data_IF_204061300935
#
_entry.id   IF_204061300935
#
_cell.length_a   1.000
_cell.length_b   1.000
_cell.length_c   1.000
_cell.angle_alpha   90.00
_cell.angle_beta   90.00
_cell.angle_gamma   90.00
#
_symmetry.space_group_name_H-M   'P 1'
#
loop_
_entity.id
_entity.type
_entity.pdbx_description
1 polymer ?
#
# COMPACT_ATOMS: atom_id res chain seq x y z
N UNK A 1 -48.64 -14.71 57.98
CA UNK A 1 -47.93 -14.75 56.92
C UNK A 1 -47.53 -13.25 56.63
N UNK A 2 -45.98 -13.33 56.23
CA UNK A 2 -45.31 -12.04 57.10
C UNK A 2 -45.48 -10.91 55.67
N UNK A 3 -46.36 -10.04 56.68
CA UNK A 3 -46.40 -9.14 55.74
C UNK A 3 -45.50 -7.99 56.03
N UNK A 4 -44.30 -7.86 54.98
CA UNK A 4 -43.27 -6.83 55.30
C UNK A 4 -43.63 -5.22 55.10
N UNK A 5 -43.08 -5.09 56.43
CA UNK A 5 -43.00 -3.90 56.60
C UNK A 5 -43.09 -2.76 55.11
N UNK A 6 -44.22 -1.90 55.17
CA UNK A 6 -43.96 -1.00 53.83
C UNK A 6 -42.99 0.19 54.13
N UNK A 7 -42.24 0.38 55.37
CA UNK A 7 -41.37 1.61 55.58
C UNK A 7 -39.81 0.76 54.95
N UNK A 8 -39.65 -0.77 55.10
CA UNK A 8 -38.81 -1.06 54.84
C UNK A 8 -38.58 -1.90 53.44
N UNK A 9 -39.99 -1.36 52.31
CA UNK A 9 -39.56 -1.89 51.23
C UNK A 9 -39.31 -0.49 50.01
N UNK A 10 -39.49 0.87 50.79
CA UNK A 10 -39.00 2.02 50.75
C UNK A 10 -37.54 2.63 50.56
N UNK A 11 -37.04 2.10 51.83
CA UNK A 11 -35.46 2.05 52.14
C UNK A 11 -35.10 1.20 51.15
N UNK A 12 -35.36 0.20 50.78
CA UNK A 12 -34.45 -1.24 49.82
C UNK A 12 -34.63 -0.43 48.75
N UNK A 13 -35.89 0.36 47.94
CA UNK A 13 -35.66 0.67 46.84
C UNK A 13 -34.86 2.07 46.73
N UNK A 14 -35.01 2.71 47.63
CA UNK A 14 -34.09 3.78 48.04
C UNK A 14 -32.36 3.62 47.37
N UNK A 15 -31.97 2.12 48.82
CA UNK A 15 -30.76 1.67 48.48
C UNK A 15 -30.67 1.28 46.55
N UNK A 16 -31.41 1.02 46.25
CA UNK A 16 -31.16 0.02 44.43
C UNK A 16 -31.15 1.24 44.17
N UNK A 17 -31.64 2.57 43.96
CA UNK A 17 -31.63 3.77 43.24
C UNK A 17 -29.82 4.21 43.56
N UNK A 18 -29.82 4.57 44.51
CA UNK A 18 -28.02 5.01 45.41
C UNK A 18 -27.17 3.63 44.37
N UNK A 19 -27.62 2.55 44.76
CA UNK A 19 -26.48 1.68 44.29
C UNK A 19 -26.77 1.94 42.52
N UNK A 20 -27.69 1.53 41.91
CA UNK A 20 -27.56 2.09 40.36
C UNK A 20 -27.02 3.13 40.24
N UNK A 21 -27.16 4.14 40.67
CA UNK A 21 -26.86 5.71 40.63
C UNK A 21 -25.25 5.53 40.58
N UNK A 22 -24.56 5.03 41.24
CA UNK A 22 -23.40 4.91 41.40
C UNK A 22 -22.15 4.11 40.59
N UNK A 23 -23.39 2.98 40.07
CA UNK A 23 -22.82 2.13 39.08
C UNK A 23 -23.04 2.94 37.93
N UNK A 24 -24.05 3.40 37.40
CA UNK A 24 -23.84 4.34 36.17
C UNK A 24 -23.12 5.79 36.30
N UNK A 25 -22.15 6.08 37.61
CA UNK A 25 -21.39 7.06 37.79
C UNK A 25 -20.24 6.52 37.57
N UNK A 26 -19.72 5.34 38.09
CA UNK A 26 -18.99 4.78 37.81
C UNK A 26 -18.58 4.54 36.19
N UNK A 27 -19.60 3.77 35.54
CA UNK A 27 -19.37 2.96 33.92
C UNK A 27 -19.51 4.29 32.95
N UNK A 28 -20.12 5.64 33.57
CA UNK A 28 -19.88 6.73 32.75
C UNK A 28 -18.45 7.71 32.97
N UNK A 29 -17.88 7.25 34.39
CA UNK A 29 -16.36 7.82 34.43
C UNK A 29 -15.35 6.95 33.89
N UNK A 30 -15.42 5.17 33.61
CA UNK A 30 -14.32 4.45 32.89
C UNK A 30 -15.00 4.63 31.58
N UNK A 31 -15.90 5.05 30.62
CA UNK A 31 -16.09 5.33 29.35
C UNK A 31 -15.56 6.96 29.21
N UNK A 32 -15.59 7.82 30.04
CA UNK A 32 -14.54 8.87 30.07
C UNK A 32 -12.86 8.82 30.08
N UNK A 33 -12.88 8.00 30.64
CA UNK A 33 -11.35 7.60 30.97
C UNK A 33 -10.85 7.16 29.36
N UNK A 34 -11.77 5.78 28.90
CA UNK A 34 -11.26 5.30 28.05
C UNK A 34 -11.02 6.16 26.59
N UNK A 35 -12.33 6.85 26.55
CA UNK A 35 -12.46 8.19 25.61
C UNK A 35 -11.08 8.84 25.22
N UNK A 36 -10.72 9.47 26.62
CA UNK A 36 -9.65 10.40 27.18
C UNK A 36 -8.19 9.36 26.20
N UNK A 37 -8.18 8.37 26.53
CA UNK A 37 -6.91 7.27 26.61
C UNK A 37 -7.05 7.25 25.02
N UNK A 38 -8.07 6.61 23.84
CA UNK A 38 -8.34 6.60 23.03
C UNK A 38 -7.95 8.14 21.91
N UNK A 39 -8.57 8.86 22.47
CA UNK A 39 -7.75 10.59 22.23
C UNK A 39 -6.66 11.00 22.10
N UNK A 40 -6.31 9.98 23.27
CA UNK A 40 -4.65 9.96 23.79
C UNK A 40 -4.22 9.29 22.43
N UNK A 41 -3.97 8.35 22.68
CA UNK A 41 -3.45 7.50 21.62
C UNK A 41 -3.56 7.82 20.36
N UNK A 42 -4.68 7.92 19.50
CA UNK A 42 -4.90 9.15 18.16
C UNK A 42 -4.24 10.06 18.16
N UNK A 43 -4.07 11.29 19.01
CA UNK A 43 -3.16 12.80 18.99
C UNK A 43 -2.26 11.68 18.93
N UNK A 44 -1.32 10.53 19.56
CA UNK A 44 -0.08 10.45 19.76
C UNK A 44 0.28 9.48 18.55
N UNK A 45 -0.22 8.90 17.32
CA UNK A 45 -0.47 8.42 16.33
C UNK A 45 -0.24 9.62 14.90
N UNK A 46 -1.61 10.89 15.32
CA UNK A 46 -1.73 11.66 14.56
C UNK A 46 -0.63 12.60 14.90
N UNK A 47 0.49 12.78 15.80
CA UNK A 47 1.39 13.61 15.92
C UNK A 47 2.88 12.94 15.44
N UNK A 48 2.49 11.37 15.65
CA UNK A 48 3.53 10.86 15.24
C UNK A 48 3.49 11.11 12.98
N UNK A 49 2.28 11.12 12.92
CA UNK A 49 2.17 11.08 11.33
C UNK A 49 2.73 12.54 11.24
N UNK A 50 2.33 13.61 11.77
CA UNK A 50 2.70 14.90 11.17
C UNK A 50 3.67 15.07 11.77
N UNK A 51 4.45 15.05 12.77
CA UNK A 51 5.93 15.05 12.73
C UNK A 51 6.95 14.46 11.65
N UNK A 52 6.22 13.50 11.79
CA UNK A 52 7.19 12.57 10.71
C UNK A 52 6.42 12.20 9.01
N UNK A 53 5.91 13.43 8.46
CA UNK A 53 4.89 13.14 6.93
C UNK A 53 5.63 14.20 6.17
N UNK A 54 6.69 13.70 5.66
CA UNK A 54 7.20 14.44 4.27
C UNK A 54 6.49 14.74 2.95
N UNK A 55 5.73 15.56 2.85
CA UNK A 55 4.86 15.22 1.29
C UNK A 55 5.75 15.91 0.32
N UNK A 56 6.16 14.41 -0.66
CA UNK A 56 6.85 14.66 -1.47
C UNK A 56 5.96 14.97 -2.82
N UNK A 57 6.41 16.12 -3.57
CA UNK A 57 5.52 16.49 -4.69
C UNK A 57 6.24 15.77 -5.71
N UNK A 58 7.22 15.30 -5.88
CA UNK A 58 8.13 15.05 -6.87
C UNK A 58 8.45 13.81 -6.46
N UNK A 59 8.33 12.30 -7.65
CA UNK A 59 8.89 10.95 -6.65
C UNK A 59 10.21 10.96 -7.34
N UNK A 60 10.87 11.52 -8.32
CA UNK A 60 11.60 11.70 -8.79
C UNK A 60 13.31 11.70 -7.77
N UNK A 61 12.54 12.89 -6.97
CA UNK A 61 13.78 13.01 -5.79
C UNK A 61 14.45 12.21 -5.10
N UNK A 62 13.67 11.02 -4.83
CA UNK A 62 14.45 9.88 -4.20
C UNK A 62 14.74 8.69 -5.26
N UNK A 63 15.31 8.31 -6.49
CA UNK A 63 15.81 7.66 -7.23
C UNK A 63 17.22 7.49 -7.35
N UNK A 64 17.17 6.60 -7.37
CA UNK A 64 19.03 5.99 -7.27
C UNK A 64 19.77 6.56 -8.67
N UNK A 65 20.45 7.35 -8.64
CA UNK A 65 21.03 8.24 -9.51
C UNK A 65 21.94 7.11 -10.67
N UNK A 66 22.09 6.01 -10.21
CA UNK A 66 22.89 4.71 -11.25
C UNK A 66 22.07 3.94 -11.95
N UNK A 67 20.58 3.86 -11.45
CA UNK A 67 20.03 2.83 -11.51
C UNK A 67 18.33 3.60 -12.69
N UNK A 68 18.16 4.98 -11.93
CA UNK A 68 16.82 5.49 -11.89
C UNK A 68 15.39 4.73 -11.83
N UNK A 69 16.03 4.07 -10.64
CA UNK A 69 14.91 2.95 -9.79
C UNK A 69 14.64 3.72 -8.30
N UNK A 70 13.43 3.71 -7.68
CA UNK A 70 12.96 4.52 -6.43
C UNK A 70 14.07 3.79 -5.28
N UNK A 71 14.52 4.31 -5.01
CA UNK A 71 15.30 4.25 -3.39
C UNK A 71 14.43 3.45 -2.51
N UNK A 72 15.25 1.99 -1.83
CA UNK A 72 14.78 1.73 -1.05
C UNK A 72 15.64 0.67 -0.06
N UNK A 73 14.80 1.17 1.38
CA UNK A 73 16.30 0.66 2.38
C UNK A 73 16.31 -0.70 2.11
N UNK A 74 17.69 -0.54 2.47
CA UNK A 74 18.79 0.18 2.89
C UNK A 74 19.25 1.09 2.10
N UNK A 75 19.76 2.02 2.42
CA UNK A 75 20.14 3.19 1.34
C UNK A 75 22.10 3.59 1.71
N UNK A 76 22.83 3.77 0.64
CA UNK A 76 24.07 3.73 1.06
C UNK A 76 24.54 5.47 0.91
N UNK A 77 25.60 6.00 1.22
CA UNK A 77 26.09 7.04 0.54
C UNK A 77 27.88 6.78 0.73
N UNK A 78 28.27 7.69 -0.14
CA UNK A 78 29.71 7.84 0.01
C UNK A 78 30.14 8.75 0.72
N UNK A 79 31.30 8.85 1.06
CA UNK A 79 31.68 10.05 2.33
C UNK A 79 31.52 11.33 1.79
N UNK A 80 31.13 11.69 0.44
CA UNK A 80 30.58 12.91 0.14
C UNK A 80 29.58 13.32 -0.43
N UNK A 81 28.19 12.08 0.46
CA UNK A 81 27.29 11.69 0.40
C UNK A 81 25.86 11.88 -0.71
N UNK A 82 26.80 11.07 -1.93
CA UNK A 82 26.32 10.65 -3.12
C UNK A 82 25.83 9.39 -2.84
N UNK A 83 24.27 8.90 -3.03
CA UNK A 83 23.56 8.68 -2.68
C UNK A 83 22.85 6.90 -3.44
N UNK A 84 23.08 5.78 -3.07
CA UNK A 84 22.86 4.85 -3.79
C UNK A 84 21.79 3.39 -3.26
N UNK A 85 21.30 2.91 -4.11
CA UNK A 85 20.61 1.61 -3.54
C UNK A 85 21.16 0.95 -3.63
N UNK A 86 21.12 -0.29 -2.49
CA UNK A 86 21.24 -1.68 -2.40
C UNK A 86 21.87 -2.48 -3.66
N UNK A 87 21.31 -2.50 -4.59
CA UNK A 87 22.09 -3.31 -5.89
C UNK A 87 22.94 -2.44 -6.42
N UNK A 88 23.30 -1.65 -6.52
CA UNK A 88 23.90 -0.48 -6.99
C UNK A 88 25.40 -0.28 -6.52
N UNK A 89 24.89 -0.44 -4.93
CA UNK A 89 26.00 -0.65 -4.06
C UNK A 89 26.94 -1.40 -4.00
N UNK A 90 26.10 -2.48 -4.21
CA UNK A 90 27.20 -3.63 -4.75
C UNK A 90 27.95 -3.94 -6.03
N UNK A 91 27.42 -3.09 -6.98
CA UNK A 91 28.33 -3.37 -8.21
C UNK A 91 28.75 -1.80 -8.09
N UNK A 92 29.28 -1.13 -7.61
CA UNK A 92 30.39 -0.24 -7.61
C UNK A 92 31.17 -0.31 -6.76
N UNK A 93 32.60 -0.88 -7.42
CA UNK A 93 33.55 -1.73 -7.13
C UNK A 93 34.63 -0.64 -5.95
N UNK A 94 34.31 -0.03 -4.90
CA UNK A 94 34.62 0.55 -3.94
C UNK A 94 34.44 1.95 -3.98
N UNK A 95 34.50 2.44 -5.48
CA UNK A 95 34.48 3.78 -5.80
C UNK A 95 33.26 4.16 -6.29
N UNK A 96 32.78 5.40 -5.69
CA UNK A 96 31.79 6.14 -6.31
C UNK A 96 31.73 6.78 -7.46
N UNK A 97 30.99 6.68 -8.36
CA UNK A 97 31.20 6.65 -9.40
C UNK A 97 30.61 8.73 -9.85
N UNK A 98 30.80 9.04 -8.98
CA UNK A 98 29.98 10.69 -9.11
C UNK A 98 31.84 11.42 -8.36
N UNK A 99 32.04 10.85 -7.35
CA UNK A 99 33.00 11.93 -6.82
C UNK A 99 34.58 11.16 -6.70
N UNK A 100 34.52 9.99 -7.65
CA UNK A 100 35.65 8.86 -7.30
C UNK A 100 36.47 9.19 -6.18
N UNK A 101 35.70 9.19 -4.94
CA UNK A 101 36.32 8.34 -3.58
C UNK A 101 35.90 7.19 -3.24
N UNK A 102 36.79 6.53 -2.56
CA UNK A 102 36.94 5.70 -1.93
C UNK A 102 34.82 4.78 -1.56
N UNK A 103 34.28 4.24 -1.70
CA UNK A 103 32.76 3.71 -1.18
C UNK A 103 33.35 2.10 -0.57
N UNK A 104 34.38 1.96 -0.55
CA UNK A 104 34.94 0.76 0.64
C UNK A 104 34.40 0.45 1.86
N UNK A 105 33.83 1.66 2.65
CA UNK A 105 32.79 1.79 3.59
C UNK A 105 31.87 1.24 3.42
N UNK A 106 30.79 -0.06 4.03
CA UNK A 106 29.08 0.46 3.92
C UNK A 106 28.69 1.62 5.04
N UNK A 107 28.62 2.91 4.33
CA UNK A 107 27.81 3.88 4.89
C UNK A 107 26.48 3.84 4.87
N UNK A 108 25.34 3.34 5.52
CA UNK A 108 24.14 3.54 5.56
C UNK A 108 23.68 4.83 6.03
N UNK A 109 22.95 5.46 4.72
CA UNK A 109 22.66 6.64 4.59
C UNK A 109 20.98 6.96 6.22
N UNK A 110 21.10 6.45 7.56
CA UNK A 110 20.07 6.12 8.18
C UNK A 110 19.20 7.53 8.02
N UNK A 111 19.31 8.49 7.70
CA UNK A 111 18.97 9.74 7.92
C UNK A 111 17.84 9.58 6.27
N UNK A 112 18.66 9.38 5.54
CA UNK A 112 17.63 9.45 4.18
C UNK A 112 16.70 7.82 4.05
N UNK A 113 16.95 7.05 4.97
CA UNK A 113 15.67 5.83 5.47
C UNK A 113 14.85 6.58 6.18
N UNK A 114 15.26 7.50 7.40
CA UNK A 114 14.02 7.95 8.32
C UNK A 114 13.11 8.83 7.29
N UNK A 115 13.85 9.60 6.08
CA UNK A 115 13.20 10.19 5.27
C UNK A 115 11.96 9.52 4.26
N UNK A 116 12.40 8.22 4.11
CA UNK A 116 11.38 7.60 3.03
C UNK A 116 10.34 6.71 4.23
N UNK A 117 10.88 6.79 5.40
CA UNK A 117 9.59 5.78 6.47
C UNK A 117 8.81 6.75 6.84
N UNK A 118 9.24 8.32 6.29
CA UNK A 118 8.54 9.22 6.41
C UNK A 118 7.76 10.13 5.87
N UNK A 119 8.23 9.72 4.15
CA UNK A 119 7.41 10.17 3.33
C UNK A 119 6.39 9.88 2.67
N UNK A 120 5.10 11.09 2.72
CA UNK A 120 4.23 10.31 1.77
C UNK A 120 4.12 10.86 0.34
N UNK A 121 3.75 10.50 -0.29
CA UNK A 121 3.42 10.67 -1.94
C UNK A 121 2.42 10.70 -2.80
N UNK A 122 1.41 11.67 -3.39
CA UNK A 122 0.46 11.81 -4.51
C UNK A 122 0.35 10.53 -5.03
N UNK A 123 -0.73 9.71 -5.23
CA UNK A 123 -1.13 8.94 -6.18
C UNK A 123 -0.73 9.21 -7.60
N UNK A 124 0.16 8.55 -8.84
CA UNK A 124 0.66 9.29 -9.86
C UNK A 124 -0.84 9.54 -10.74
N UNK A 125 -1.75 8.31 -10.09
CA UNK A 125 -3.30 8.76 -11.09
C UNK A 125 -3.67 9.70 -10.58
N UNK A 126 -3.53 10.52 -9.91
CA UNK A 126 -4.42 11.78 -9.37
C UNK A 126 -5.06 12.52 -10.23
N UNK A 127 -4.05 12.78 -11.33
CA UNK A 127 -4.97 13.21 -12.64
C UNK A 127 -5.99 12.88 -13.15
N UNK A 128 -6.13 11.52 -13.04
CA UNK A 128 -7.07 10.79 -13.60
C UNK A 128 -8.46 10.74 -11.90
N UNK A 129 -8.20 11.26 -11.04
CA UNK A 129 -9.04 11.52 -10.26
C UNK A 129 -8.64 10.81 -8.83
N UNK A 130 -7.67 10.19 -8.50
CA UNK A 130 -6.83 9.58 -7.48
C UNK A 130 -6.54 10.91 -6.04
N UNK A 131 -7.38 10.66 -5.26
CA UNK A 131 -7.07 11.45 -3.61
C UNK A 131 -6.31 11.36 -2.52
N UNK A 132 -5.40 10.03 -3.44
CA UNK A 132 -4.93 9.33 -2.09
C UNK A 132 -3.09 9.94 -2.00
N UNK A 133 -2.87 10.28 -0.55
CA UNK A 133 -1.28 10.14 -0.22
C UNK A 133 -1.74 9.17 0.47
N UNK A 134 -0.01 8.26 -0.20
CA UNK A 134 0.06 7.47 0.31
C UNK A 134 1.52 6.92 0.85
N UNK A 135 1.95 6.32 1.81
CA UNK A 135 3.94 6.32 1.87
C UNK A 135 4.65 5.88 0.84
N UNK A 136 5.56 6.34 1.22
CA UNK A 136 6.88 6.24 -0.52
C UNK A 136 6.56 4.87 -0.31
N UNK A 137 7.17 3.50 0.95
CA UNK A 137 6.97 2.42 0.70
C UNK A 137 6.06 1.29 0.34
N UNK A 138 4.79 2.06 0.53
CA UNK A 138 3.38 1.67 -0.11
C UNK A 138 2.99 1.72 -1.34
N UNK A 139 3.96 2.92 -2.11
CA UNK A 139 3.18 3.08 -3.30
C UNK A 139 2.74 2.36 -3.84
N UNK A 140 4.23 1.24 -4.67
CA UNK A 140 3.96 0.72 -5.71
C UNK A 140 2.52 -0.51 -5.42
N UNK A 141 2.19 -0.82 -4.16
CA UNK A 141 1.16 -1.77 -3.51
C UNK A 141 -0.31 -0.67 -3.68
N UNK A 142 -0.16 0.09 -3.49
CA UNK A 142 -1.30 0.87 -4.06
C UNK A 142 -1.85 1.01 -5.46
N UNK A 143 -0.24 1.61 -6.24
CA UNK A 143 -1.01 1.83 -7.81
C UNK A 143 -1.38 0.25 -8.57
N UNK A 144 -0.89 -0.67 -8.25
CA UNK A 144 -1.82 -2.11 -8.49
C UNK A 144 -3.07 -2.32 -7.90
N UNK A 145 -3.55 -1.46 -7.03
CA UNK A 145 -4.85 -1.68 -6.89
C UNK A 145 -5.76 -0.44 -7.06
N UNK A 146 -5.20 0.63 -7.53
CA UNK A 146 -5.76 2.22 -7.59
C UNK A 146 -6.92 1.81 -8.87
N UNK A 147 -7.80 2.32 -8.30
CA UNK A 147 -8.96 2.40 -8.66
C UNK A 147 -9.20 3.09 -10.63
N UNK A 148 -8.16 4.23 -10.51
CA UNK A 148 -8.06 4.82 -10.95
C UNK A 148 -6.99 4.55 -11.86
N UNK A 149 -6.35 3.78 -11.86
CA UNK A 149 -4.78 3.03 -12.68
C UNK A 149 -5.56 2.74 -14.05
N UNK A 150 -4.52 3.47 -14.68
CA UNK A 150 -4.67 3.08 -16.63
C UNK A 150 -4.96 1.70 -16.85
N UNK A 151 -4.94 1.16 -17.77
CA UNK A 151 -5.14 0.03 -18.16
C UNK A 151 -5.04 0.24 -19.84
N UNK A 152 -4.07 -0.81 -20.20
CA UNK A 152 -3.88 -0.92 -21.30
C UNK A 152 -4.49 -2.47 -22.30
N UNK A 153 -4.66 -1.78 -23.08
CA UNK A 153 -5.32 -3.19 -24.18
C UNK A 153 -4.66 -4.02 -24.39
N UNK A 154 -5.58 -5.52 -24.11
CA UNK A 154 -4.75 -6.94 -24.09
C UNK A 154 -4.55 -7.25 -25.58
N UNK A 155 -5.26 -6.60 -26.68
CA UNK A 155 -4.79 -7.23 -27.60
C UNK A 155 -3.28 -6.46 -28.61
N UNK A 156 -3.14 -7.46 -29.30
CA UNK A 156 -1.70 -7.51 -29.89
C UNK A 156 -1.72 -6.14 -30.89
N UNK A 157 -0.68 -5.20 -30.69
CA UNK A 157 -0.49 -3.80 -31.68
C UNK A 157 -1.95 -3.65 -31.66
N UNK A 158 -2.43 -3.25 -30.50
CA UNK A 158 -3.04 -1.87 -29.82
C UNK A 158 -2.88 -1.17 -28.73
N UNK A 159 -2.13 -0.09 -28.76
CA UNK A 159 -1.60 1.00 -27.58
C UNK A 159 -2.72 1.89 -27.03
N UNK A 160 -4.13 1.15 -26.88
CA UNK A 160 -4.46 2.33 -26.35
C UNK A 160 -4.73 2.06 -24.72
N UNK A 161 -4.70 3.08 -24.05
CA UNK A 161 -4.45 3.06 -22.59
C UNK A 161 -5.59 4.20 -22.15
N UNK A 162 -6.71 3.41 -21.04
CA UNK A 162 -7.49 4.03 -20.63
C UNK A 162 -8.36 3.51 -19.39
N UNK A 163 -9.38 3.95 -19.01
CA UNK A 163 -9.62 3.58 -17.68
C UNK A 163 -10.41 2.06 -17.80
N UNK A 164 -10.79 1.20 -17.09
CA UNK A 164 -11.59 0.18 -17.08
C UNK A 164 -12.66 0.06 -18.02
N UNK A 165 -13.51 1.06 -17.31
CA UNK A 165 -14.85 1.54 -18.27
C UNK A 165 -14.25 1.91 -20.24
N UNK A 166 -13.64 3.00 -20.24
CA UNK A 166 -13.17 3.17 -21.68
C UNK A 166 -12.81 2.31 -22.56
N UNK A 167 -11.42 1.20 -21.70
CA UNK A 167 -10.81 -0.55 -22.24
C UNK A 167 -12.05 -0.95 -23.18
N UNK A 168 -13.08 -1.42 -21.60
CA UNK A 168 -14.30 -2.32 -22.78
C UNK A 168 -14.65 -1.75 -23.24
N UNK A 169 -15.26 -0.91 -23.73
CA UNK A 169 -16.05 0.22 -24.93
C UNK A 169 -14.97 0.33 -25.76
N UNK A 170 -13.89 0.46 -25.84
CA UNK A 170 -12.25 0.23 -26.71
C UNK A 170 -12.58 -0.66 -27.68
N UNK A 171 -12.48 -2.27 -26.72
CA UNK A 171 -12.48 -3.28 -26.95
C UNK A 171 -13.45 -3.70 -27.88
N UNK A 172 -14.93 -3.72 -27.17
CA UNK A 172 -16.08 -3.80 -27.73
C UNK A 172 -16.30 -3.38 -29.16
N UNK A 173 -15.68 -2.01 -29.76
CA UNK A 173 -15.64 -0.76 -30.71
C UNK A 173 -14.68 -1.28 -31.78
N UNK A 174 -13.78 -1.79 -31.43
CA UNK A 174 -12.45 -1.89 -32.21
C UNK A 174 -12.04 -3.25 -32.32
N UNK A 175 -12.53 -4.46 -31.86
CA UNK A 175 -12.08 -5.31 -31.60
C UNK A 175 -13.07 -6.73 -31.56
N UNK A 176 -13.58 -6.49 -32.63
CA UNK A 176 -15.15 -7.63 -33.34
C UNK A 176 -14.69 -8.75 -32.64
N UNK A 177 -13.44 -9.48 -32.86
CA UNK A 177 -13.35 -10.84 -32.70
C UNK A 177 -12.91 -11.39 -31.27
N UNK A 178 -12.72 -9.84 -30.42
CA UNK A 178 -12.02 -10.22 -29.04
C UNK A 178 -12.04 -11.54 -28.24
N UNK A 179 -12.25 -13.13 -28.36
CA UNK A 179 -12.42 -14.03 -28.07
C UNK A 179 -10.57 -14.18 -27.50
N UNK A 180 -9.71 -13.86 -26.98
CA UNK A 180 -8.85 -13.71 -26.38
C UNK A 180 -7.52 -12.84 -25.30
N UNK A 181 -7.90 -12.47 -24.56
CA UNK A 181 -7.43 -11.60 -23.86
C UNK A 181 -7.73 -11.09 -22.15
N UNK A 182 -7.35 -11.80 -21.53
CA UNK A 182 -7.05 -11.13 -19.95
C UNK A 182 -6.78 -10.18 -19.72
N UNK A 183 -7.48 -8.82 -19.48
CA UNK A 183 -6.95 -7.49 -19.23
C UNK A 183 -6.01 -7.22 -17.92
N UNK A 184 -4.77 -7.09 -18.99
CA UNK A 184 -3.60 -6.91 -17.91
C UNK A 184 -4.05 -5.14 -17.15
N UNK A 185 -4.38 -4.93 -16.33
CA UNK A 185 -3.96 -4.32 -15.47
C UNK A 185 -2.88 -3.91 -15.44
N UNK A 186 -1.75 -2.94 -14.97
CA UNK A 186 -0.33 -2.91 -15.02
C UNK A 186 0.30 -4.14 -13.65
N UNK A 187 -1.10 -4.19 -12.87
CA UNK A 187 -1.00 -5.30 -12.33
C UNK A 187 -1.87 -5.86 -11.44
N UNK A 188 -3.03 -6.41 -12.30
CA UNK A 188 -4.26 -7.30 -11.61
C UNK A 188 -4.34 -8.08 -13.42
N UNK A 189 -5.10 -9.27 -12.63
CA UNK A 189 -5.72 -9.97 -13.23
C UNK A 189 -6.83 -10.67 -13.49
N UNK A 190 -7.88 -9.94 -13.32
CA UNK A 190 -9.04 -10.33 -13.40
C UNK A 190 -9.42 -11.01 -14.27
N UNK A 191 -9.78 -12.05 -14.13
CA UNK A 191 -10.80 -12.65 -15.03
C UNK A 191 -12.26 -12.45 -15.19
N UNK A 192 -12.28 -12.10 -16.08
CA UNK A 192 -13.83 -11.64 -16.06
C UNK A 192 -14.87 -12.95 -16.72
N UNK A 193 -15.04 -13.99 -16.11
CA UNK A 193 -15.59 -15.03 -16.83
C UNK A 193 -16.82 -14.92 -17.24
N UNK A 194 -17.12 -14.32 -18.43
CA UNK A 194 -18.83 -14.44 -18.90
C UNK A 194 -19.33 -15.97 -18.87
N UNK A 195 -20.24 -15.69 -17.90
CA UNK A 195 -20.99 -17.05 -17.53
C UNK A 195 -22.40 -17.40 -18.81
N UNK A 196 -21.99 -18.61 -19.82
CA UNK A 196 -22.59 -19.43 -20.75
C UNK A 196 -22.70 -20.36 -20.41
N UNK A 197 -23.46 -21.46 -19.78
CA UNK A 197 -23.79 -22.53 -19.47
C UNK A 197 -23.62 -23.49 -21.06
N UNK A 198 -22.80 -24.48 -20.93
CA UNK A 198 -22.64 -25.73 -21.30
C UNK A 198 -22.26 -27.08 -21.47
N UNK A 199 -22.73 -27.91 -20.77
CA UNK A 199 -22.57 -29.47 -20.49
C UNK A 199 -21.74 -30.18 -21.41
N UNK A 200 -20.46 -30.59 -20.82
CA UNK A 200 -20.05 -31.99 -21.09
C UNK A 200 -18.39 -32.25 -20.72
N UNK A 201 -18.22 -33.31 -19.75
CA UNK A 201 -17.65 -34.40 -20.03
C UNK A 201 -16.05 -34.63 -19.72
N UNK A 202 -15.51 -34.91 -18.71
CA UNK A 202 -14.49 -35.69 -18.19
C UNK A 202 -13.32 -36.19 -19.14
N UNK A 203 -12.05 -36.01 -18.85
CA UNK A 203 -11.18 -36.42 -17.90
C UNK A 203 -10.05 -35.87 -17.59
N UNK A 204 -8.96 -36.55 -16.75
CA UNK A 204 -7.92 -36.64 -16.35
C UNK A 204 -6.37 -35.97 -17.18
N UNK A 205 -5.42 -35.89 -16.84
CA UNK A 205 -4.33 -35.79 -16.69
C UNK A 205 -3.26 -35.03 -15.89
N UNK A 206 -2.64 -35.14 -15.67
CA UNK A 206 -1.36 -35.37 -14.62
C UNK A 206 -0.09 -34.55 -15.19
N UNK A 207 0.88 -33.79 -14.55
CA UNK A 207 1.73 -32.93 -14.20
C UNK A 207 2.79 -32.26 -15.33
N UNK A 208 4.11 -31.87 -14.71
CA UNK A 208 5.48 -31.60 -14.78
C UNK A 208 5.57 -30.34 -15.14
N UNK A 209 6.15 -29.23 -14.32
CA UNK A 209 7.03 -28.27 -14.66
C UNK A 209 8.01 -28.35 -15.69
N UNK A 210 8.50 -27.06 -16.21
CA UNK A 210 10.15 -26.74 -16.27
C UNK A 210 10.24 -25.53 -16.23
N UNK A 211 11.13 -25.02 -15.44
CA UNK A 211 12.11 -23.82 -16.03
C UNK A 211 13.14 -24.06 -16.92
N UNK A 212 13.32 -22.57 -17.30
CA UNK A 212 14.28 -22.04 -18.23
C UNK A 212 15.05 -21.33 -18.27
N UNK A 213 15.90 -20.10 -17.89
CA UNK A 213 15.90 -18.52 -18.14
C UNK A 213 16.67 -18.66 -19.44
N UNK A 214 16.65 -17.79 -20.48
CA UNK A 214 17.43 -17.17 -21.53
C UNK A 214 18.66 -16.21 -20.94
N UNK A 215 19.85 -17.15 -21.05
CA UNK A 215 21.04 -16.09 -21.34
C UNK A 215 21.23 -15.17 -22.38
N UNK A 216 21.58 -13.68 -22.06
CA UNK A 216 22.02 -12.53 -23.50
C UNK A 216 23.59 -13.15 -23.27
N UNK A 217 24.54 -13.15 -24.24
CA UNK A 217 25.54 -12.49 -25.10
C UNK A 217 26.25 -11.39 -25.55
N UNK A 218 26.87 -11.06 -24.98
CA UNK A 218 27.72 -9.83 -25.29
C UNK A 218 28.48 -9.71 -26.77
N UNK A 219 27.85 -8.77 -27.52
CA UNK A 219 29.22 -8.05 -28.57
C UNK A 219 30.64 -8.82 -29.05
N UNK A 220 30.40 -8.93 -30.35
CA UNK A 220 31.76 -8.05 -31.23
C UNK A 220 31.60 -6.74 -31.25
#
# INVERSE_FOLDING_TARGET
MLMMDFTDLGSLYMFIIAIGSLLFIALAYVFLIIYRLNLEKDMLRNRKLARASVMLLDQDVLECPICCEPLKIPIYQCINGHLACTPCWKKVKNICPFCQKPAKYEFRCRAMEKVIEAAMVSCPNASYGCKKNVSYTNLSSHEKQCRFAQCSCPMRNCNYTGSSKDLYKHVRANHKNGRQGKFRNSTFTTAVSASTATTTTSTNTTLNSAFTAPTFSTAA
#
